data_IF_646949011098
#
_entry.id   IF_646949011098
#
_cell.length_a   1.000
_cell.length_b   1.000
_cell.length_c   1.000
_cell.angle_alpha   90.00
_cell.angle_beta   90.00
_cell.angle_gamma   90.00
#
_symmetry.space_group_name_H-M   'P 1'
#
loop_
_entity.id
_entity.type
_entity.pdbx_description
1 polymer ?
#
# COMPACT_ATOMS: atom_id res chain seq x y z
N UNK A 1 -8.45 8.97 -0.73
CA UNK A 1 -8.72 8.16 -0.68
C UNK A 1 -9.39 7.15 -1.61
N UNK A 2 -10.20 7.46 -2.30
CA UNK A 2 -10.97 6.49 -3.52
C UNK A 2 -9.67 5.86 -4.83
N UNK A 3 -9.08 7.22 -5.00
CA UNK A 3 -8.15 6.83 -6.26
C UNK A 3 -7.36 6.37 -5.80
N UNK A 4 -6.15 6.85 -4.57
CA UNK A 4 -4.98 5.88 -4.09
C UNK A 4 -5.74 4.41 -3.92
N UNK A 5 -6.58 3.92 -3.35
CA UNK A 5 -7.48 2.45 -2.88
C UNK A 5 -7.44 1.59 -4.20
N UNK A 6 -7.84 2.02 -5.58
CA UNK A 6 -7.73 1.60 -6.39
C UNK A 6 -6.28 1.51 -7.17
N UNK A 7 -5.47 2.71 -7.13
CA UNK A 7 -4.47 2.46 -7.63
C UNK A 7 -3.62 0.99 -6.70
N UNK A 8 -3.91 0.97 -6.02
CA UNK A 8 -3.51 0.05 -4.61
C UNK A 8 -4.11 -1.35 -5.18
N UNK A 9 -4.80 -1.52 -5.20
CA UNK A 9 -5.59 -2.30 -5.25
C UNK A 9 -5.60 -2.96 -6.72
N UNK A 10 -5.15 -2.23 -7.79
CA UNK A 10 -4.81 -2.52 -9.21
C UNK A 10 -3.01 -3.37 -8.83
N UNK A 11 -2.35 -2.70 -8.19
CA UNK A 11 -1.09 -3.57 -8.10
C UNK A 11 -1.11 -4.60 -7.03
N UNK A 12 -1.85 -4.97 -6.13
CA UNK A 12 -1.98 -6.05 -5.00
C UNK A 12 -2.73 -7.20 -5.86
N UNK A 13 -4.04 -7.14 -6.35
CA UNK A 13 -5.00 -7.69 -7.05
C UNK A 13 -6.12 -7.90 -5.83
N UNK A 14 -5.94 -7.02 -4.94
CA UNK A 14 -6.88 -7.51 -3.86
C UNK A 14 -7.81 -5.91 -3.50
N UNK A 15 -9.22 -6.13 -3.40
CA UNK A 15 -9.52 -4.91 -2.65
C UNK A 15 -9.63 -4.71 -1.77
N UNK A 16 -9.13 -5.55 -0.96
CA UNK A 16 -9.15 -5.22 0.51
C UNK A 16 -7.96 -4.87 1.10
N UNK A 17 -7.92 -3.59 0.81
CA UNK A 17 -7.01 -2.41 1.16
C UNK A 17 -6.85 -1.32 2.01
N UNK A 18 -6.50 -1.48 3.45
CA UNK A 18 -6.85 -0.06 4.03
C UNK A 18 -5.88 1.03 3.39
N UNK A 19 -6.67 2.31 3.29
CA UNK A 19 -6.27 3.55 3.10
C UNK A 19 -7.02 4.89 3.72
N UNK A 20 -6.24 5.57 4.81
CA UNK A 20 -6.51 6.53 5.00
C UNK A 20 -6.45 7.88 3.88
N UNK A 21 -7.30 8.86 4.63
CA UNK A 21 -7.08 10.14 4.19
C UNK A 21 -6.36 11.19 5.38
N UNK A 22 -5.93 12.54 5.35
CA UNK A 22 -5.01 13.60 5.69
C UNK A 22 -3.84 13.16 6.61
N UNK A 23 -3.06 13.36 5.41
CA UNK A 23 -1.53 12.63 5.42
C UNK A 23 -0.55 14.04 5.47
N UNK A 24 -1.36 15.38 6.55
CA UNK A 24 -0.10 16.08 7.16
C UNK A 24 0.67 15.50 7.97
N UNK A 25 1.82 16.14 7.65
CA UNK A 25 3.52 15.99 8.30
C UNK A 25 3.76 14.74 8.17
N UNK A 26 3.20 13.79 7.51
CA UNK A 26 3.27 12.07 6.52
C UNK A 26 3.72 11.91 5.53
N UNK A 27 4.58 13.03 5.38
CA UNK A 27 5.53 12.60 4.04
C UNK A 27 5.40 13.65 3.00
N UNK A 28 5.68 13.47 1.60
CA UNK A 28 5.66 14.63 0.96
C UNK A 28 4.19 15.52 0.52
N UNK A 29 4.22 16.50 -0.35
CA UNK A 29 2.85 17.37 -0.14
C UNK A 29 2.62 16.16 -0.96
N UNK A 30 0.62 16.05 -0.86
CA UNK A 30 0.28 15.22 -2.10
C UNK A 30 0.14 13.73 -2.03
N UNK A 31 1.60 13.20 -0.79
CA UNK A 31 1.50 12.17 -1.10
C UNK A 31 1.68 11.53 0.17
N UNK A 32 1.73 10.27 0.96
CA UNK A 32 1.51 9.74 2.48
C UNK A 32 2.84 8.65 2.67
N UNK A 33 2.53 7.52 3.53
CA UNK A 33 3.37 6.59 3.52
C UNK A 33 2.71 5.25 3.39
N UNK A 34 3.53 4.42 2.88
CA UNK A 34 2.82 3.23 2.33
C UNK A 34 3.57 1.80 2.95
N UNK A 35 2.44 0.88 3.80
CA UNK A 35 3.47 -0.25 4.32
C UNK A 35 2.88 -1.01 3.65
N UNK A 36 3.90 -2.75 3.81
CA UNK A 36 2.91 -3.73 3.24
C UNK A 36 3.01 -5.16 4.27
N UNK A 37 2.32 -5.60 4.88
CA UNK A 37 2.79 -6.86 5.59
C UNK A 37 2.49 -7.57 4.77
N UNK A 38 3.79 -8.90 4.38
CA UNK A 38 3.89 -10.14 3.13
C UNK A 38 4.23 -11.30 3.73
N UNK A 39 4.78 -12.22 3.53
CA UNK A 39 5.27 -13.61 3.47
C UNK A 39 6.34 -13.32 3.01
N UNK A 40 7.26 -13.53 3.91
CA UNK A 40 8.62 -13.92 3.31
C UNK A 40 8.82 -15.01 2.62
N UNK A 41 9.26 -14.74 1.19
CA UNK A 41 9.71 -15.34 0.21
C UNK A 41 10.86 -16.53 0.80
N UNK A 42 10.73 -17.66 0.63
CA UNK A 42 11.85 -18.64 1.01
C UNK A 42 12.85 -18.55 -0.10
N UNK A 43 13.85 -17.19 -0.37
CA UNK A 43 14.82 -17.25 -1.40
C UNK A 43 15.51 -18.50 -1.90
N UNK A 44 14.82 -19.96 -2.52
CA UNK A 44 15.54 -20.60 -2.99
C UNK A 44 15.89 -22.05 -1.94
N UNK A 45 14.55 -22.96 -1.31
CA UNK A 45 15.39 -24.08 -1.37
C UNK A 45 14.66 -24.62 -2.58
N UNK A 46 15.69 -25.78 -3.22
CA UNK A 46 14.97 -26.63 -4.09
C UNK A 46 14.08 -27.53 -3.62
#
# INVERSE_FOLDING_TARGET
RAVVGAVVASVVQDPMVYVSGGSEHQGPAGGGPIAVIARQSAFGTP
#
